data_IF_838587744060
#
_entry.id   IF_838587744060
#
_cell.length_a   1.000
_cell.length_b   1.000
_cell.length_c   1.000
_cell.angle_alpha   90.00
_cell.angle_beta   90.00
_cell.angle_gamma   90.00
#
_symmetry.space_group_name_H-M   'P 1'
#
loop_
_entity.id
_entity.type
_entity.pdbx_description
1 polymer ?
#
# COMPACT_ATOMS: atom_id res chain seq x y z
N UNK A 1 15.26 -33.93 53.67
CA UNK A 1 16.16 -33.75 52.86
C UNK A 1 17.38 -32.88 53.29
N UNK A 2 18.36 -33.34 52.58
CA UNK A 2 19.65 -32.72 53.23
C UNK A 2 20.06 -31.25 53.06
N UNK A 3 20.31 -30.48 53.91
CA UNK A 3 20.89 -29.34 53.78
C UNK A 3 21.93 -28.86 52.33
N UNK A 4 22.29 -29.76 51.60
CA UNK A 4 22.57 -29.63 50.30
C UNK A 4 21.95 -29.71 48.91
N UNK A 5 20.67 -30.35 49.13
CA UNK A 5 19.69 -30.26 48.15
C UNK A 5 19.10 -29.26 47.78
N UNK A 6 18.88 -28.84 49.24
CA UNK A 6 17.93 -27.06 48.59
C UNK A 6 19.13 -26.24 48.63
N UNK A 7 20.09 -26.10 48.76
CA UNK A 7 20.96 -24.97 48.15
C UNK A 7 21.19 -25.34 46.40
N UNK A 8 21.46 -26.79 46.25
CA UNK A 8 21.51 -27.01 44.90
C UNK A 8 20.44 -26.31 44.30
N UNK A 9 19.07 -26.97 44.77
CA UNK A 9 18.08 -26.34 44.53
C UNK A 9 17.84 -24.51 44.20
N UNK A 10 17.72 -24.17 45.13
CA UNK A 10 17.82 -22.49 45.20
C UNK A 10 18.52 -22.29 43.96
N UNK A 11 19.86 -22.35 43.69
CA UNK A 11 20.73 -22.35 43.09
C UNK A 11 20.35 -22.34 41.40
N UNK A 12 19.32 -23.62 40.97
CA UNK A 12 19.19 -23.92 39.82
C UNK A 12 18.08 -22.90 39.60
N UNK A 13 17.01 -22.56 40.59
CA UNK A 13 16.02 -21.67 40.65
C UNK A 13 16.61 -20.16 39.92
N UNK A 14 17.24 -19.29 40.76
CA UNK A 14 18.45 -18.16 40.35
C UNK A 14 18.88 -18.51 39.18
N UNK A 15 19.30 -19.37 38.61
CA UNK A 15 20.00 -19.26 37.62
C UNK A 15 18.88 -19.76 36.51
N UNK A 16 17.45 -20.02 36.60
CA UNK A 16 16.82 -20.02 35.68
C UNK A 16 16.13 -19.02 35.43
N UNK A 17 16.06 -18.06 36.63
CA UNK A 17 15.42 -16.72 36.33
C UNK A 17 16.19 -15.07 35.92
N UNK A 18 18.06 -15.84 36.25
CA UNK A 18 18.27 -14.96 34.93
C UNK A 18 18.51 -15.61 33.64
N UNK A 19 18.29 -16.91 33.20
CA UNK A 19 18.33 -17.09 31.63
C UNK A 19 16.87 -16.49 31.19
N UNK A 20 15.65 -16.35 32.17
CA UNK A 20 14.58 -16.04 31.67
C UNK A 20 14.23 -14.67 31.59
N UNK A 21 14.96 -13.99 32.43
CA UNK A 21 15.33 -12.81 32.55
C UNK A 21 16.31 -12.14 31.42
N UNK A 22 17.21 -12.85 30.87
CA UNK A 22 18.26 -12.27 29.68
C UNK A 22 17.65 -12.74 28.55
N UNK A 23 16.54 -13.55 28.09
CA UNK A 23 16.09 -13.78 27.31
C UNK A 23 15.33 -12.91 27.19
N UNK A 24 14.28 -12.58 27.98
CA UNK A 24 13.26 -11.53 27.59
C UNK A 24 13.98 -10.07 27.42
N UNK A 25 14.97 -10.48 28.04
CA UNK A 25 15.96 -8.83 27.78
C UNK A 25 16.13 -8.38 26.18
N UNK A 26 16.72 -9.69 25.92
CA UNK A 26 17.33 -10.42 24.37
C UNK A 26 16.20 -9.84 23.68
N UNK A 27 15.14 -10.50 23.79
CA UNK A 27 13.76 -10.16 22.86
C UNK A 27 13.34 -8.73 22.77
N UNK A 28 13.78 -7.93 23.92
CA UNK A 28 12.87 -6.65 24.11
C UNK A 28 14.46 -5.63 23.48
N UNK A 29 15.26 -6.45 23.65
CA UNK A 29 16.67 -5.24 22.90
C UNK A 29 16.95 -5.60 21.09
N UNK A 30 16.23 -7.12 20.58
CA UNK A 30 15.91 -7.04 19.05
C UNK A 30 14.77 -6.39 18.56
N UNK A 31 13.91 -6.58 19.07
CA UNK A 31 12.75 -5.62 18.91
C UNK A 31 13.34 -3.91 18.64
N UNK A 32 14.20 -3.10 19.25
CA UNK A 32 14.48 -1.63 19.04
C UNK A 32 15.76 -1.74 18.56
N UNK A 33 15.52 -1.93 17.20
CA UNK A 33 16.94 -1.59 16.73
C UNK A 33 17.61 -0.18 17.18
N UNK A 34 18.96 0.59 17.74
CA UNK A 34 20.00 1.63 18.24
C UNK A 34 19.57 2.70 17.34
N UNK A 35 18.40 3.08 15.91
CA UNK A 35 18.79 3.55 15.28
C UNK A 35 17.05 4.55 14.88
N UNK A 36 16.28 4.33 16.16
CA UNK A 36 14.98 5.26 15.89
C UNK A 36 13.90 4.41 15.37
N UNK A 37 14.45 3.09 14.44
CA UNK A 37 13.36 2.10 13.83
C UNK A 37 12.64 0.99 14.75
N UNK A 38 10.95 1.32 14.32
CA UNK A 38 10.67 -0.23 14.90
C UNK A 38 9.55 -1.69 13.95
N UNK A 39 9.70 -2.40 14.27
CA UNK A 39 8.96 -3.07 14.09
C UNK A 39 7.52 -2.84 14.52
N UNK A 40 6.70 -2.16 13.32
CA UNK A 40 4.99 -2.47 13.39
C UNK A 40 4.40 -4.05 13.38
N UNK A 41 3.30 -3.70 14.37
CA UNK A 41 2.32 -5.25 13.93
C UNK A 41 1.85 -4.83 12.33
N UNK A 42 1.48 -6.39 11.78
CA UNK A 42 0.32 -5.99 10.33
C UNK A 42 -0.82 -5.42 10.95
N UNK A 43 -1.51 -6.22 11.80
CA UNK A 43 -2.62 -5.71 12.27
C UNK A 43 -2.68 -4.09 13.23
N UNK A 44 -1.95 -3.50 12.96
CA UNK A 44 -2.15 -2.11 13.57
C UNK A 44 -3.03 -1.05 12.45
N UNK A 45 -3.91 -0.65 13.39
CA UNK A 45 -4.43 0.64 12.43
C UNK A 45 -3.87 1.37 11.54
N UNK A 46 -2.99 1.79 11.91
CA UNK A 46 -1.86 3.24 11.06
C UNK A 46 -1.91 1.95 9.92
N UNK A 47 -1.19 0.76 9.67
CA UNK A 47 -0.64 -0.07 8.87
C UNK A 47 -1.42 -0.46 7.80
N UNK A 48 -2.90 -1.11 8.71
CA UNK A 48 -3.70 -1.65 7.53
C UNK A 48 -4.34 -0.18 6.90
N UNK A 49 -4.04 0.98 8.00
CA UNK A 49 -5.41 2.17 6.61
C UNK A 49 -3.93 2.28 5.79
N UNK A 50 -2.83 2.41 6.01
CA UNK A 50 -1.70 2.89 5.15
C UNK A 50 -1.42 1.65 4.03
N UNK A 51 -1.69 0.30 4.04
CA UNK A 51 -1.59 -0.74 2.89
C UNK A 51 -3.13 -0.71 2.11
N UNK A 52 -4.18 -0.32 2.63
CA UNK A 52 -5.36 -0.36 2.20
C UNK A 52 -5.30 0.73 0.62
N UNK A 53 -4.41 2.08 0.72
CA UNK A 53 -4.40 3.08 -0.08
C UNK A 53 -3.47 2.76 -1.52
N UNK A 54 -2.31 1.43 -0.91
CA UNK A 54 -1.57 0.42 -1.62
C UNK A 54 -1.78 -0.67 -2.56
N UNK A 55 -2.71 -1.26 -2.14
CA UNK A 55 -2.88 -2.53 -2.37
C UNK A 55 -3.88 -2.49 -3.63
N UNK A 56 -4.25 -2.22 -4.21
CA UNK A 56 -4.71 -2.05 -5.74
C UNK A 56 -3.56 -2.24 -6.92
N UNK A 57 -2.27 -3.16 -6.56
CA UNK A 57 -1.55 -2.29 -7.52
C UNK A 57 -1.33 -3.73 -8.56
N UNK A 58 -1.80 -3.15 -10.33
CA UNK A 58 -1.61 -4.41 -11.13
C UNK A 58 -0.56 -3.62 -11.97
N UNK A 59 0.08 -2.42 -12.11
CA UNK A 59 0.85 -1.77 -13.04
C UNK A 59 2.27 -1.73 -11.95
N UNK A 60 3.57 -1.67 -13.19
CA UNK A 60 4.56 -1.91 -12.97
C UNK A 60 5.14 0.07 -12.71
N UNK A 61 4.48 0.64 -11.87
CA UNK A 61 4.75 2.17 -11.57
C UNK A 61 5.39 1.88 -10.69
N UNK A 62 6.70 2.65 -10.68
CA UNK A 62 8.20 2.73 -9.79
C UNK A 62 7.47 3.99 -9.26
N UNK A 63 7.95 5.16 -10.35
CA UNK A 63 7.70 6.98 -9.83
C UNK A 63 6.32 6.54 -9.20
N UNK A 64 6.24 6.92 -8.06
CA UNK A 64 4.65 6.87 -7.49
C UNK A 64 4.70 8.67 -7.16
N UNK A 65 5.51 9.61 -7.79
CA UNK A 65 5.05 10.77 -7.80
C UNK A 65 4.54 11.40 -9.13
N UNK A 66 4.69 10.80 -10.32
CA UNK A 66 4.53 10.67 -11.55
C UNK A 66 3.15 10.98 -12.02
N UNK A 67 3.02 12.74 -12.49
CA UNK A 67 1.31 12.57 -12.54
C UNK A 67 0.16 11.41 -12.80
N UNK A 68 0.75 10.69 -14.35
CA UNK A 68 -0.39 9.55 -13.86
C UNK A 68 -0.57 8.85 -12.44
N UNK A 69 1.08 8.11 -12.67
CA UNK A 69 1.05 7.45 -11.15
C UNK A 69 0.52 8.29 -10.10
N UNK A 70 0.13 9.07 -9.70
CA UNK A 70 -0.58 9.85 -8.69
C UNK A 70 -2.29 9.90 -9.08
N UNK A 71 -2.35 9.94 -10.39
CA UNK A 71 -3.75 9.40 -10.75
C UNK A 71 -4.65 8.39 -10.79
N UNK A 72 -3.00 7.23 -11.07
CA UNK A 72 -3.93 5.50 -10.81
C UNK A 72 -4.28 5.57 -9.07
N UNK A 73 -3.06 5.58 -8.60
CA UNK A 73 -3.30 5.66 -6.93
C UNK A 73 -4.65 6.03 -6.24
N UNK A 74 -4.93 7.64 -6.65
CA UNK A 74 -5.93 8.29 -6.81
C UNK A 74 -7.50 7.56 -7.01
N UNK A 75 -7.17 7.02 -7.96
CA UNK A 75 -8.36 6.62 -8.82
C UNK A 75 -8.83 5.19 -7.87
N UNK A 76 -7.89 4.30 -7.35
CA UNK A 76 -8.09 3.40 -6.45
C UNK A 76 -8.23 3.74 -4.81
N UNK A 77 -8.62 5.06 -4.60
CA UNK A 77 -8.19 5.31 -3.28
C UNK A 77 -10.03 6.18 -3.29
N UNK A 78 -10.58 6.09 -4.05
CA UNK A 78 -12.24 6.60 -4.11
C UNK A 78 -12.95 5.63 -3.77
N UNK A 79 -13.84 5.62 -2.93
CA UNK A 79 -15.10 4.34 -2.50
C UNK A 79 -16.08 4.61 -3.57
N UNK A 80 -16.54 5.94 -3.70
CA UNK A 80 -17.93 5.71 -4.36
C UNK A 80 -17.79 6.71 -5.65
N UNK A 81 -17.51 5.78 -6.88
CA UNK A 81 -17.33 6.23 -8.24
C UNK A 81 -18.78 5.94 -8.66
N UNK A 82 -19.44 6.99 -9.51
CA UNK A 82 -20.22 7.32 -10.13
C UNK A 82 -20.41 6.04 -11.33
N UNK A 83 -21.72 5.74 -11.98
CA UNK A 83 -21.98 5.31 -13.42
C UNK A 83 -22.80 5.83 -14.24
N UNK A 84 -22.45 6.04 -15.12
CA UNK A 84 -23.21 6.70 -16.13
C UNK A 84 -23.19 6.42 -17.45
N UNK A 85 -23.98 6.76 -18.34
CA UNK A 85 -24.59 5.52 -19.86
C UNK A 85 -23.33 6.09 -20.87
N UNK A 86 -22.63 5.03 -21.39
CA UNK A 86 -21.72 5.22 -22.15
C UNK A 86 -22.35 5.97 -23.63
N UNK A 87 -23.27 6.39 -23.94
CA UNK A 87 -23.84 6.97 -24.87
C UNK A 87 -23.85 8.36 -25.26
N UNK A 88 -23.74 8.90 -23.58
CA UNK A 88 -23.27 10.36 -23.05
C UNK A 88 -22.16 11.04 -23.63
N UNK A 89 -21.43 9.86 -23.74
CA UNK A 89 -19.97 9.99 -23.53
C UNK A 89 -19.55 10.50 -25.19
N UNK A 90 -18.83 11.27 -25.36
CA UNK A 90 -18.04 12.09 -26.30
C UNK A 90 -16.41 11.73 -26.62
N UNK A 91 -16.18 11.18 -25.53
CA UNK A 91 -14.70 10.20 -25.53
C UNK A 91 -14.38 9.12 -25.79
N UNK A 92 -13.22 8.71 -26.81
CA UNK A 92 -13.68 7.04 -27.19
C UNK A 92 -11.64 6.55 -26.82
N UNK A 93 -11.75 5.30 -26.36
CA UNK A 93 -9.80 5.28 -27.03
C UNK A 93 -10.01 4.00 -27.63
N UNK A 94 -8.87 3.85 -28.77
CA UNK A 94 -9.09 2.79 -29.55
C UNK A 94 -8.46 1.82 -28.58
N UNK A 95 -8.66 0.03 -28.86
CA UNK A 95 -8.84 -0.91 -28.55
C UNK A 95 -9.75 -1.33 -26.88
N UNK A 96 -10.33 -0.21 -26.81
CA UNK A 96 -11.09 -0.37 -25.66
C UNK A 96 -12.92 -0.14 -25.87
N UNK A 97 -13.84 -1.02 -24.85
CA UNK A 97 -14.73 -0.43 -25.54
C UNK A 97 -16.10 0.16 -24.31
N UNK A 98 -16.60 0.51 -24.85
CA UNK A 98 -17.83 1.46 -24.04
C UNK A 98 -19.08 0.95 -24.36
N UNK A 99 -19.71 -0.23 -23.61
CA UNK A 99 -21.29 -0.28 -23.57
C UNK A 99 -21.75 -0.74 -22.39
N UNK A 100 -23.24 0.13 -22.69
CA UNK A 100 -24.09 0.08 -21.71
C UNK A 100 -23.59 1.29 -20.20
N UNK A 101 -23.25 0.49 -19.54
CA UNK A 101 -23.05 1.23 -18.16
C UNK A 101 -20.81 1.38 -17.88
N UNK A 102 -20.80 2.96 -17.49
CA UNK A 102 -19.34 2.74 -17.30
C UNK A 102 -18.85 3.65 -16.20
N UNK A 103 -18.40 3.18 -15.41
CA UNK A 103 -17.58 3.99 -14.42
C UNK A 103 -16.72 5.64 -14.94
N UNK A 104 -17.42 6.58 -13.84
CA UNK A 104 -17.44 8.16 -13.99
C UNK A 104 -16.87 8.61 -13.05
N UNK A 105 -15.53 8.98 -12.76
CA UNK A 105 -15.03 10.15 -11.55
C UNK A 105 -14.59 11.25 -12.08
N UNK A 106 -15.42 11.72 -11.23
CA UNK A 106 -15.27 13.61 -11.52
C UNK A 106 -13.67 13.87 -11.35
N UNK A 107 -13.19 14.72 -11.65
CA UNK A 107 -12.07 15.50 -11.64
C UNK A 107 -12.03 15.97 -10.53
N UNK A 108 -12.72 16.51 -9.41
CA UNK A 108 -12.72 17.19 -8.33
C UNK A 108 -11.95 15.99 -6.94
N UNK A 109 -12.95 14.85 -7.46
CA UNK A 109 -12.84 13.74 -6.33
C UNK A 109 -11.54 13.05 -6.54
N UNK A 110 -10.70 13.12 -7.70
CA UNK A 110 -9.67 12.78 -8.02
C UNK A 110 -8.43 13.39 -7.82
N UNK A 111 -8.71 14.90 -7.49
CA UNK A 111 -8.13 16.04 -6.61
C UNK A 111 -7.94 15.66 -5.65
N UNK A 112 -9.09 15.19 -4.97
CA UNK A 112 -8.99 15.23 -3.80
C UNK A 112 -8.40 13.79 -3.17
N UNK A 113 -8.71 13.00 -3.53
CA UNK A 113 -7.82 11.73 -3.61
C UNK A 113 -6.68 11.65 -3.54
N UNK A 114 -5.95 12.45 -4.74
CA UNK A 114 -4.41 12.82 -4.73
C UNK A 114 -3.79 13.83 -3.16
N UNK A 115 -4.61 14.83 -2.99
CA UNK A 115 -4.37 15.44 -1.79
C UNK A 115 -4.20 14.57 -0.45
N UNK A 116 -4.93 13.75 -0.78
CA UNK A 116 -5.39 12.57 0.77
C UNK A 116 -4.28 11.61 0.77
N UNK A 117 -3.53 11.42 -0.25
CA UNK A 117 -2.61 10.92 -0.55
C UNK A 117 -1.44 10.80 -0.35
N UNK A 118 -1.07 12.06 -1.41
CA UNK A 118 0.22 12.88 -0.95
C UNK A 118 0.16 14.11 -0.63
N UNK A 119 -0.57 14.48 -0.15
CA UNK A 119 -0.56 15.73 0.73
C UNK A 119 -1.26 17.07 0.03
N UNK A 120 -1.20 18.27 0.79
CA UNK A 120 -2.12 18.97 0.75
C UNK A 120 -2.16 19.85 -0.54
N UNK A 121 -0.71 20.29 -0.52
CA UNK A 121 0.21 21.30 -1.74
C UNK A 121 0.84 20.24 -2.73
N UNK A 122 0.14 19.18 -2.75
CA UNK A 122 0.40 18.61 -4.39
C UNK A 122 -0.84 18.96 -5.70
N UNK A 123 -0.18 18.98 -6.38
CA UNK A 123 -1.83 19.65 -7.20
C UNK A 123 -1.21 18.44 -8.63
N UNK A 124 -2.40 18.19 -9.20
CA UNK A 124 -2.25 16.87 -10.06
C UNK A 124 -2.85 17.56 -11.64
N UNK A 125 -2.21 17.50 -12.71
CA UNK A 125 -3.60 17.71 -13.88
C UNK A 125 -3.96 16.32 -14.51
N UNK A 126 -5.13 16.74 -14.37
CA UNK A 126 -6.05 15.51 -14.40
C UNK A 126 -6.22 15.52 -16.38
N UNK A 127 -5.86 13.84 -16.38
CA UNK A 127 -5.16 13.62 -18.24
C UNK A 127 -6.25 11.97 -17.93
N UNK A 128 -5.65 11.37 -19.05
CA UNK A 128 -5.88 9.96 -19.10
C UNK A 128 -4.64 9.13 -19.03
N UNK A 129 -5.55 8.14 -18.22
CA UNK A 129 -4.31 7.60 -17.30
C UNK A 129 -4.92 5.68 -17.64
N UNK A 130 -3.78 4.85 -17.16
CA UNK A 130 -4.21 3.17 -17.30
C UNK A 130 -4.63 3.05 -16.04
N UNK A 131 -5.72 2.60 -15.28
CA UNK A 131 -5.99 2.09 -14.36
C UNK A 131 -5.66 0.45 -13.85
N UNK A 132 -5.49 0.07 -14.81
CA UNK A 132 -5.02 -1.29 -14.76
C UNK A 132 -4.81 -1.76 -16.04
N UNK A 133 -4.33 -3.68 -16.30
CA UNK A 133 -4.26 -4.17 -17.54
C UNK A 133 -5.16 -4.36 -18.45
N UNK A 134 -7.10 -3.97 -17.90
CA UNK A 134 -8.36 -4.23 -18.52
C UNK A 134 -8.46 -2.72 -19.09
N UNK A 135 -8.41 -1.98 -17.74
CA UNK A 135 -9.04 -0.39 -17.82
C UNK A 135 -8.11 0.28 -18.24
N UNK A 136 -8.69 1.69 -18.74
CA UNK A 136 -8.31 2.77 -19.03
C UNK A 136 -9.44 3.91 -18.91
N UNK A 137 -9.02 5.21 -18.25
CA UNK A 137 -9.18 6.12 -17.51
C UNK A 137 -8.74 6.94 -18.96
N UNK A 138 -10.27 7.83 -19.60
CA UNK A 138 -10.09 8.96 -20.83
C UNK A 138 -10.71 10.16 -19.96
N UNK A 139 -9.87 11.08 -19.70
CA UNK A 139 -10.14 12.40 -19.62
C UNK A 139 -11.19 12.66 -20.42
N UNK A 140 -12.47 13.46 -19.99
CA UNK A 140 -13.89 14.57 -20.36
C UNK A 140 -13.57 15.50 -19.96
N UNK A 141 -13.37 16.50 -20.83
CA UNK A 141 -13.43 17.95 -20.85
C UNK A 141 -14.82 18.13 -20.66
N UNK A 142 -15.51 17.65 -21.53
CA UNK A 142 -17.23 18.37 -21.15
C UNK A 142 -18.13 17.90 -19.86
N UNK A 143 -17.57 16.99 -19.44
CA UNK A 143 -18.15 16.44 -18.02
C UNK A 143 -17.40 16.77 -16.89
N UNK A 144 -15.90 16.72 -17.31
CA UNK A 144 -14.94 17.32 -16.13
C UNK A 144 -14.53 16.14 -15.25
N UNK A 145 -14.33 15.04 -15.84
CA UNK A 145 -14.13 13.89 -15.04
C UNK A 145 -13.87 13.29 -16.07
N UNK A 146 -13.09 11.63 -15.76
CA UNK A 146 -12.27 10.41 -16.23
C UNK A 146 -13.65 9.50 -16.41
N UNK A 147 -13.72 8.65 -17.86
CA UNK A 147 -14.71 7.79 -18.07
C UNK A 147 -14.17 6.08 -18.16
N UNK A 148 -13.98 5.41 -17.79
CA UNK A 148 -13.29 4.17 -17.17
C UNK A 148 -13.70 3.47 -18.53
N UNK A 149 -13.17 2.87 -19.54
CA UNK A 149 -13.63 1.70 -20.49
C UNK A 149 -12.94 1.03 -20.23
N UNK A 150 -13.05 -0.79 -20.54
CA UNK A 150 -12.66 -1.69 -20.20
C UNK A 150 -12.32 -2.47 -21.91
N UNK A 151 -10.87 -3.59 -22.13
CA UNK A 151 -10.87 -4.36 -22.67
C UNK A 151 -11.01 -5.81 -22.09
N UNK A 152 -10.99 -6.70 -23.17
CA UNK A 152 -10.80 -7.99 -22.75
C UNK A 152 -9.48 -8.45 -22.40
N UNK A 153 -8.73 -8.83 -21.53
CA UNK A 153 -7.96 -9.80 -21.05
C UNK A 153 -7.54 -10.41 -20.12
N UNK A 154 -7.10 -11.69 -20.92
CA UNK A 154 -7.00 -12.86 -20.13
C UNK A 154 -5.60 -12.89 -19.41
N UNK A 155 -4.84 -11.86 -18.73
CA UNK A 155 -3.72 -12.00 -17.69
C UNK A 155 -4.60 -12.52 -16.67
N UNK A 156 -3.67 -13.55 -16.17
CA UNK A 156 -3.71 -13.83 -14.63
C UNK A 156 -3.54 -12.66 -13.51
N UNK A 157 -4.28 -13.09 -12.66
CA UNK A 157 -4.70 -11.74 -11.54
C UNK A 157 -3.79 -11.92 -10.90
N UNK A 158 -3.14 -10.74 -10.30
CA UNK A 158 -2.21 -10.39 -8.87
C UNK A 158 -2.77 -10.25 -8.03
N UNK A 159 -1.85 -11.07 -6.93
CA UNK A 159 -2.49 -10.32 -5.52
C UNK A 159 -0.79 -9.80 -5.00
N UNK A 160 -1.83 -8.92 -4.51
CA UNK A 160 -0.39 -8.18 -3.51
C UNK A 160 -0.64 -8.52 -1.79
N UNK A 161 0.46 -8.73 -1.38
CA UNK A 161 0.94 -9.49 0.18
C UNK A 161 1.80 -8.02 0.96
N UNK A 162 1.17 -7.73 2.22
CA UNK A 162 1.95 -7.02 3.29
C UNK A 162 2.66 -8.25 3.84
N UNK A 163 4.06 -7.86 3.72
CA UNK A 163 5.62 -8.77 4.24
C UNK A 163 5.46 -7.94 5.66
N UNK A 164 5.96 -7.10 5.71
CA UNK A 164 6.40 -6.21 6.87
C UNK A 164 5.49 -4.63 7.06
N UNK A 165 5.81 -4.09 7.90
CA UNK A 165 6.07 -2.86 8.58
C UNK A 165 6.93 -2.42 9.73
N UNK A 166 7.57 -1.23 9.18
CA UNK A 166 8.43 -0.91 10.19
C UNK A 166 8.59 0.95 10.26
N UNK A 167 8.52 1.28 11.49
CA UNK A 167 8.54 2.75 11.64
C UNK A 167 9.83 3.26 12.18
N UNK A 168 10.16 4.18 11.26
CA UNK A 168 11.10 5.06 11.53
C UNK A 168 11.14 6.48 11.26
N UNK A 169 11.65 6.56 12.62
CA UNK A 169 11.30 8.07 12.90
C UNK A 169 10.05 8.93 12.71
N UNK A 170 10.09 9.61 11.41
CA UNK A 170 8.43 10.39 11.07
C UNK A 170 8.05 9.18 9.79
N UNK A 171 8.87 8.38 9.26
CA UNK A 171 8.09 7.33 8.35
C UNK A 171 7.44 6.30 8.73
N UNK A 172 6.85 5.29 7.89
CA UNK A 172 6.17 4.03 8.10
C UNK A 172 6.66 3.77 6.49
N UNK A 173 7.59 2.79 6.72
CA UNK A 173 7.87 1.71 5.84
C UNK A 173 6.90 0.53 5.04
N UNK A 174 6.12 0.17 4.51
CA UNK A 174 5.56 -1.00 4.45
C UNK A 174 6.34 -2.22 2.90
N UNK A 175 6.56 -3.23 3.39
CA UNK A 175 7.29 -3.79 2.85
C UNK A 175 5.72 -5.25 2.05
N UNK A 176 5.88 -4.98 0.28
CA UNK A 176 4.77 -5.30 0.27
C UNK A 176 5.30 -6.82 -1.24
N UNK A 177 4.82 -7.72 -1.06
CA UNK A 177 5.19 -8.80 -2.60
C UNK A 177 3.95 -8.82 -3.48
N UNK A 178 4.04 -9.20 -4.78
CA UNK A 178 2.97 -9.42 -5.67
C UNK A 178 3.35 -10.89 -6.14
N UNK A 179 2.43 -11.53 -6.00
CA UNK A 179 2.25 -13.04 -5.56
C UNK A 179 1.65 -13.31 -7.50
N UNK A 180 2.11 -13.88 -8.13
CA UNK A 180 1.34 -14.70 -9.06
C UNK A 180 -0.10 -15.14 -8.44
N UNK A 181 -1.02 -14.50 -9.18
CA UNK A 181 -2.48 -15.23 -8.62
C UNK A 181 -2.85 -16.63 -8.72
N UNK A 182 -2.36 -17.60 -9.34
CA UNK A 182 -2.25 -18.88 -10.15
C UNK A 182 -1.61 -19.40 -9.03
N UNK A 183 -0.19 -19.41 -9.03
CA UNK A 183 0.61 -20.18 -8.12
C UNK A 183 1.26 -19.55 -6.37
N UNK A 184 0.96 -18.30 -6.05
CA UNK A 184 1.24 -17.50 -5.61
C UNK A 184 2.35 -17.54 -5.00
N UNK A 185 3.63 -17.29 -6.28
CA UNK A 185 4.65 -17.50 -6.31
C UNK A 185 4.79 -15.78 -6.32
N UNK A 186 6.05 -15.03 -5.37
CA UNK A 186 6.49 -14.07 -5.33
C UNK A 186 7.29 -13.68 -6.89
N UNK A 187 6.65 -12.88 -7.10
CA UNK A 187 7.13 -12.33 -8.64
C UNK A 187 8.12 -10.93 -7.92
N UNK A 188 7.84 -10.16 -7.02
CA UNK A 188 8.43 -9.08 -7.09
C UNK A 188 8.40 -8.78 -5.33
N UNK A 189 8.73 -7.42 -5.12
CA UNK A 189 8.99 -7.56 -3.88
C UNK A 189 9.04 -5.98 -4.35
N UNK A 190 8.54 -4.82 -3.73
CA UNK A 190 8.54 -3.35 -3.45
C UNK A 190 8.63 -3.01 -2.06
N UNK A 191 9.11 -1.97 -1.47
CA UNK A 191 8.82 -1.00 -0.34
C UNK A 191 8.20 0.37 -0.75
N UNK A 192 7.66 0.52 -0.45
CA UNK A 192 6.45 2.05 -0.02
C UNK A 192 7.18 2.87 1.05
N UNK A 193 7.45 4.19 0.98
CA UNK A 193 7.67 5.07 2.15
C UNK A 193 6.54 6.06 2.31
N UNK A 194 6.06 5.91 3.20
CA UNK A 194 5.12 7.06 4.07
C UNK A 194 5.66 8.26 4.93
N UNK A 195 5.65 9.30 5.07
CA UNK A 195 6.00 10.36 5.23
C UNK A 195 4.88 11.00 6.04
N UNK A 196 5.16 11.69 7.45
CA UNK A 196 4.54 12.30 8.21
C UNK A 196 4.31 13.59 7.96
N UNK A 197 3.60 14.27 7.95
CA UNK A 197 3.18 14.95 7.98
C UNK A 197 1.73 16.20 9.05
N UNK A 198 1.97 16.36 9.76
CA UNK A 198 1.13 16.69 10.77
C UNK A 198 0.38 15.58 11.61
N UNK A 199 -0.65 15.07 11.46
CA UNK A 199 -1.52 13.90 11.58
C UNK A 199 -1.84 12.54 10.91
N UNK A 200 -1.28 13.27 9.77
CA UNK A 200 -1.26 12.25 8.34
C UNK A 200 0.14 11.72 7.97
N UNK A 201 0.14 10.62 7.35
CA UNK A 201 1.28 10.35 6.55
C UNK A 201 0.79 10.14 4.94
N UNK A 202 1.85 10.56 4.44
CA UNK A 202 1.39 10.76 3.03
C UNK A 202 2.41 9.75 2.30
N UNK A 203 2.50 8.96 1.06
CA UNK A 203 3.13 8.71 -0.06
C UNK A 203 4.27 9.18 -0.60
N UNK A 204 5.51 8.79 -0.45
CA UNK A 204 6.54 9.36 -1.02
C UNK A 204 7.52 8.99 -1.79
N UNK A 205 7.84 7.72 -1.39
CA UNK A 205 8.56 6.79 -2.62
C UNK A 205 7.63 5.27 -2.60
N UNK A 206 8.45 4.48 -3.78
CA UNK A 206 7.80 3.32 -3.96
C UNK A 206 9.61 2.95 -4.63
N UNK A 207 9.97 1.87 -4.33
CA UNK A 207 11.22 1.02 -4.96
C UNK A 207 11.40 -0.29 -4.65
N UNK A 208 11.61 -1.15 -5.72
CA UNK A 208 12.15 -2.51 -6.02
C UNK A 208 12.63 -3.05 -5.15
N UNK A 209 12.68 -3.56 -4.14
CA UNK A 209 13.53 -4.25 -3.01
C UNK A 209 14.04 -6.04 -2.72
N UNK A 210 14.96 -6.63 -2.62
CA UNK A 210 15.54 -7.55 -2.49
C UNK A 210 14.41 -8.42 -2.18
N UNK A 211 14.18 -9.56 -2.27
CA UNK A 211 12.78 -10.45 -1.55
C UNK A 211 13.26 -10.68 0.10
#
# INVERSE_FOLDING_TARGET
>A
MGKGTLKKFVITVIILEILIGAIYYGYKKLGTSSDGTSNLSLKDKIVTTLYKKIAHEDLEILDVMENKAMLYYAYWNIDDKETINCEVVDVKEDGYTCDGLVTFVKKNDLEKAVKNLYGKDITVQVESFEVDKKHYAVYDETHKGVVVFSKEDNSSPINIKLKSAVKDEDKILLKTQILDGIYGTVKETYQYTFVKNGKDYYLTKKEKVKA
#
